data_IF_828660223548
#
_entry.id   IF_828660223548
#
_cell.length_a   1.000
_cell.length_b   1.000
_cell.length_c   1.000
_cell.angle_alpha   90.00
_cell.angle_beta   90.00
_cell.angle_gamma   90.00
#
_symmetry.space_group_name_H-M   'P 1'
#
loop_
_entity.id
_entity.type
_entity.pdbx_description
1 polymer ?
#
# COMPACT_ATOMS: atom_id res chain seq x y z
N UNK A 1 -5.27 25.29 -14.99
CA UNK A 1 -6.08 26.12 -13.72
C UNK A 1 -6.78 25.60 -12.37
N UNK A 2 -5.99 25.17 -11.08
CA UNK A 2 -5.91 25.29 -10.15
C UNK A 2 -7.96 25.08 -9.45
N UNK A 3 -7.82 23.59 -9.59
CA UNK A 3 -9.67 24.02 -8.62
C UNK A 3 -8.96 24.40 -7.05
N UNK A 4 -9.47 25.66 -6.83
CA UNK A 4 -10.00 26.71 -5.41
C UNK A 4 -10.06 25.41 -4.54
N UNK A 5 -9.16 25.03 -3.67
CA UNK A 5 -9.91 24.37 -2.72
C UNK A 5 -9.91 25.33 -1.48
N UNK A 6 -11.54 24.98 -0.73
CA UNK A 6 -11.34 25.98 0.32
C UNK A 6 -10.42 26.52 1.40
N UNK A 7 -9.55 24.87 1.36
CA UNK A 7 -8.68 25.16 2.53
C UNK A 7 -7.03 25.59 1.89
N UNK A 8 -6.42 25.71 2.12
CA UNK A 8 -4.71 26.70 1.36
C UNK A 8 -4.12 25.12 1.76
N UNK A 9 -3.28 24.92 0.51
CA UNK A 9 -2.34 23.36 0.56
C UNK A 9 -1.22 23.61 1.17
N UNK A 10 -0.87 25.12 2.16
CA UNK A 10 -0.05 25.12 3.63
C UNK A 10 -0.66 25.70 4.36
N UNK A 11 -2.20 25.76 5.02
CA UNK A 11 -2.90 25.94 6.19
C UNK A 11 -2.93 24.05 6.92
N UNK A 12 -1.59 24.19 7.11
CA UNK A 12 -1.41 22.71 7.67
C UNK A 12 -1.94 22.56 8.99
N UNK A 13 -1.96 23.39 9.45
CA UNK A 13 -2.81 23.05 10.99
C UNK A 13 -4.26 22.46 10.67
N UNK A 14 -4.91 23.16 10.27
CA UNK A 14 -6.34 22.66 9.39
C UNK A 14 -6.59 21.60 9.06
N UNK A 15 -5.34 21.31 7.91
CA UNK A 15 -5.46 19.67 7.34
C UNK A 15 -4.73 19.30 8.03
N UNK A 16 -4.22 18.82 8.81
CA UNK A 16 -3.72 18.04 10.30
C UNK A 16 -5.00 17.95 10.66
N UNK A 17 -5.42 18.42 11.37
CA UNK A 17 -7.22 18.57 11.71
C UNK A 17 -8.00 17.75 11.30
N UNK A 18 -8.33 18.07 9.51
CA UNK A 18 -9.22 17.22 9.13
C UNK A 18 -8.65 15.96 8.86
N UNK A 19 -7.67 15.26 8.90
CA UNK A 19 -7.09 14.36 8.82
C UNK A 19 -7.50 13.44 10.16
N UNK A 20 -7.20 13.71 10.91
CA UNK A 20 -7.25 13.58 12.37
C UNK A 20 -8.55 13.04 12.86
N UNK A 21 -9.34 14.21 12.58
CA UNK A 21 -10.80 14.15 12.70
C UNK A 21 -11.63 12.93 11.88
N UNK A 22 -11.19 12.97 10.39
CA UNK A 22 -11.85 12.02 9.96
C UNK A 22 -11.90 10.63 9.98
N UNK A 23 -10.57 10.27 10.28
CA UNK A 23 -9.76 9.04 10.71
C UNK A 23 -10.47 8.89 12.07
N UNK A 24 -10.82 9.62 13.02
CA UNK A 24 -11.50 9.56 14.28
C UNK A 24 -13.19 9.50 14.03
N UNK A 25 -13.64 9.95 13.33
CA UNK A 25 -15.22 9.51 12.96
C UNK A 25 -15.10 8.51 12.49
N UNK A 26 -14.34 8.13 11.50
CA UNK A 26 -14.16 6.56 11.12
C UNK A 26 -14.17 5.27 11.79
N UNK A 27 -13.36 5.67 12.75
CA UNK A 27 -13.23 4.78 13.51
C UNK A 27 -14.68 4.64 14.29
N UNK A 28 -15.00 5.68 14.90
CA UNK A 28 -16.31 5.89 15.66
C UNK A 28 -17.49 5.17 15.21
N UNK A 29 -17.52 5.45 13.89
CA UNK A 29 -18.63 5.04 12.99
C UNK A 29 -18.61 3.71 12.68
N UNK A 30 -17.11 3.07 12.72
CA UNK A 30 -17.26 1.79 12.59
C UNK A 30 -17.91 1.00 13.69
N UNK A 31 -17.32 1.38 14.50
CA UNK A 31 -17.88 0.58 16.16
C UNK A 31 -19.24 1.11 16.37
N UNK A 32 -19.27 1.76 16.49
CA UNK A 32 -21.23 2.51 16.59
C UNK A 32 -22.57 1.83 15.85
N UNK A 33 -22.04 1.37 14.75
CA UNK A 33 -22.93 0.95 13.48
C UNK A 33 -22.62 -0.15 12.54
N UNK A 34 -23.55 -0.91 12.44
CA UNK A 34 -23.63 -2.29 11.70
C UNK A 34 -23.19 -1.87 10.35
N UNK A 35 -23.51 -1.10 9.63
CA UNK A 35 -23.26 -0.65 8.01
C UNK A 35 -21.85 -0.13 8.03
N UNK A 36 -21.36 0.21 9.22
CA UNK A 36 -19.90 0.53 9.13
C UNK A 36 -18.71 -0.04 9.59
N UNK A 37 -19.32 -0.89 10.21
CA UNK A 37 -18.59 -2.37 10.76
C UNK A 37 -18.64 -3.34 9.36
N UNK A 38 -19.24 -3.09 8.71
CA UNK A 38 -19.13 -3.59 7.28
C UNK A 38 -18.47 -3.43 6.09
N UNK A 39 -17.99 -1.89 6.29
CA UNK A 39 -17.34 -1.26 5.50
C UNK A 39 -16.13 -1.28 6.03
N UNK A 40 -15.74 -1.42 6.88
CA UNK A 40 -14.56 -1.15 8.23
C UNK A 40 -14.49 0.50 8.10
N UNK A 41 -13.88 0.77 8.95
CA UNK A 41 -13.29 2.80 9.24
C UNK A 41 -12.41 3.13 8.21
N UNK A 42 -11.76 1.79 7.86
CA UNK A 42 -10.65 2.19 6.79
C UNK A 42 -11.20 2.73 5.35
N UNK A 43 -11.92 2.12 4.80
CA UNK A 43 -12.97 2.34 3.65
C UNK A 43 -13.43 3.43 3.82
N UNK A 44 -14.05 3.96 5.21
CA UNK A 44 -14.86 4.86 5.45
C UNK A 44 -13.88 6.60 5.35
N UNK A 45 -12.75 6.29 6.01
CA UNK A 45 -11.87 7.63 6.07
C UNK A 45 -11.41 7.43 4.46
N UNK A 46 -11.37 6.99 3.54
CA UNK A 46 -10.56 7.13 2.68
C UNK A 46 -11.79 7.77 1.61
N UNK A 47 -13.02 7.01 1.45
CA UNK A 47 -14.02 7.47 0.62
C UNK A 47 -13.98 8.98 1.23
N UNK A 48 -14.40 9.19 2.27
CA UNK A 48 -14.41 10.33 2.79
C UNK A 48 -13.27 11.59 2.68
N UNK A 49 -12.10 11.33 2.54
CA UNK A 49 -11.03 12.30 1.99
C UNK A 49 -11.37 12.36 0.36
N UNK A 50 -11.77 11.48 -0.21
CA UNK A 50 -11.86 11.30 -1.87
C UNK A 50 -13.13 12.43 -2.14
N UNK A 51 -14.33 12.72 -0.98
CA UNK A 51 -15.45 13.22 -1.31
C UNK A 51 -14.84 14.69 -1.29
N UNK A 52 -13.95 14.85 0.25
CA UNK A 52 -13.39 16.24 0.42
C UNK A 52 -12.64 17.29 -0.84
N UNK A 53 -11.60 16.39 -1.32
CA UNK A 53 -10.73 16.63 -2.38
C UNK A 53 -11.47 16.90 -3.35
N UNK A 54 -12.16 15.72 -3.71
CA UNK A 54 -13.50 16.31 -5.08
C UNK A 54 -14.47 17.34 -5.02
N UNK A 55 -15.19 17.71 -3.90
CA UNK A 55 -15.62 18.92 -3.40
C UNK A 55 -14.70 20.15 -3.32
N UNK A 56 -14.05 20.07 -3.83
CA UNK A 56 -12.91 21.44 -3.54
C UNK A 56 -12.47 21.65 -1.84
N UNK A 57 -13.53 20.76 -1.01
CA UNK A 57 -12.72 21.48 0.47
C UNK A 57 -11.22 21.29 1.05
N UNK A 58 -10.84 20.35 0.21
CA UNK A 58 -9.24 19.85 0.86
C UNK A 58 -8.37 20.15 -0.60
N UNK A 59 -7.28 20.31 -0.54
CA UNK A 59 -6.54 20.51 -1.84
C UNK A 59 -6.23 18.95 -1.49
N UNK A 60 -5.81 18.92 -3.21
CA UNK A 60 -5.23 17.70 -3.76
C UNK A 60 -3.82 17.28 -3.41
N UNK A 61 -3.10 18.27 -3.31
CA UNK A 61 -1.42 18.11 -2.92
C UNK A 61 -1.43 19.06 -1.32
N UNK A 62 -0.15 18.64 -0.36
CA UNK A 62 -0.11 19.45 0.64
C UNK A 62 1.29 19.10 1.20
N UNK A 63 2.05 19.80 1.92
CA UNK A 63 3.43 18.71 2.48
C UNK A 63 2.69 18.01 3.80
N UNK A 64 1.97 18.66 4.28
CA UNK A 64 0.73 17.53 5.56
C UNK A 64 0.45 16.09 4.91
N UNK A 65 0.29 15.37 3.66
CA UNK A 65 0.39 14.79 3.24
C UNK A 65 1.51 14.06 3.22
N UNK A 66 2.25 14.73 2.65
CA UNK A 66 3.52 14.18 2.80
C UNK A 66 4.42 13.55 3.65
N UNK A 67 4.23 14.53 5.02
CA UNK A 67 4.34 14.69 6.04
C UNK A 67 3.79 12.99 6.53
N UNK A 68 2.36 12.26 5.99
CA UNK A 68 2.08 11.18 6.64
C UNK A 68 2.61 10.11 5.95
N UNK A 69 2.98 9.97 4.66
CA UNK A 69 3.86 9.11 3.84
C UNK A 69 5.49 9.12 4.56
N UNK A 70 5.98 9.90 4.91
CA UNK A 70 7.44 10.29 5.15
C UNK A 70 7.58 10.43 6.76
N UNK A 71 6.84 10.25 7.63
CA UNK A 71 6.89 10.41 9.01
C UNK A 71 5.65 9.21 9.63
N UNK A 72 4.55 9.40 9.36
CA UNK A 72 3.52 8.35 10.03
C UNK A 72 3.57 7.03 9.50
N UNK A 73 3.29 6.59 8.40
CA UNK A 73 3.54 5.63 8.11
C UNK A 73 4.88 4.69 8.68
N UNK A 74 5.90 5.11 8.36
CA UNK A 74 7.01 4.88 8.78
C UNK A 74 6.76 4.29 10.58
N UNK A 75 6.44 5.12 11.25
CA UNK A 75 6.42 5.17 12.78
C UNK A 75 5.19 3.70 12.44
N UNK A 76 4.39 3.59 11.88
CA UNK A 76 3.15 2.88 12.17
C UNK A 76 3.78 1.02 11.84
N UNK A 77 4.79 1.54 11.42
CA UNK A 77 4.97 -0.42 10.83
C UNK A 77 5.99 -0.94 12.22
N UNK A 78 6.82 -0.29 12.66
CA UNK A 78 7.70 -1.16 14.05
C UNK A 78 6.47 -1.09 14.73
N UNK A 79 6.03 -0.15 15.72
CA UNK A 79 4.71 0.05 16.40
C UNK A 79 3.59 -1.55 15.92
N UNK A 80 3.45 -1.34 14.76
CA UNK A 80 2.44 -2.91 14.45
C UNK A 80 3.39 -4.33 14.43
N UNK A 81 4.91 -4.21 14.06
CA UNK A 81 5.52 -5.31 14.11
C UNK A 81 5.99 -6.13 15.78
N UNK A 82 5.86 -4.84 16.48
CA UNK A 82 6.22 -5.25 17.98
C UNK A 82 5.38 -6.55 18.65
N UNK A 83 4.51 -6.98 18.22
CA UNK A 83 3.72 -8.20 18.80
C UNK A 83 3.42 -9.24 17.54
N UNK A 84 4.30 -9.21 16.59
CA UNK A 84 4.46 -10.18 15.67
C UNK A 84 5.33 -11.29 16.06
N UNK A 85 4.61 -12.50 15.43
CA UNK A 85 5.11 -13.93 15.43
C UNK A 85 6.09 -13.88 14.73
N UNK A 86 7.82 -14.18 14.98
CA UNK A 86 8.54 -14.81 14.03
C UNK A 86 8.67 -15.50 13.08
N UNK A 87 8.09 -16.23 13.81
CA UNK A 87 8.30 -17.77 12.98
C UNK A 87 7.13 -18.06 12.04
N UNK A 88 6.05 -17.16 12.48
CA UNK A 88 4.97 -17.27 10.83
C UNK A 88 5.73 -16.27 9.64
N UNK A 89 6.19 -15.25 9.80
CA UNK A 89 6.85 -14.62 8.99
C UNK A 89 7.51 -15.30 7.26
N UNK A 90 8.55 -16.08 8.14
CA UNK A 90 9.22 -17.26 6.99
C UNK A 90 8.57 -18.23 6.08
N UNK A 91 7.26 -18.66 6.93
CA UNK A 91 6.34 -19.67 6.52
C UNK A 91 5.36 -19.13 5.61
N UNK A 92 4.75 -17.71 6.02
CA UNK A 92 3.62 -17.23 5.03
C UNK A 92 4.37 -16.65 3.62
N UNK A 93 6.01 -16.31 4.39
CA UNK A 93 6.32 -15.68 2.71
C UNK A 93 6.70 -16.73 1.62
N UNK A 94 6.37 -17.90 1.55
CA UNK A 94 6.53 -18.85 -0.14
C UNK A 94 5.68 -18.66 -0.53
N UNK A 95 4.61 -18.37 -0.08
CA UNK A 95 3.25 -18.85 -0.66
C UNK A 95 2.83 -17.38 -1.49
N UNK A 96 3.26 -16.48 -0.49
CA UNK A 96 3.19 -14.92 -0.99
C UNK A 96 3.70 -14.24 -1.97
N UNK A 97 5.15 -15.01 -2.10
CA UNK A 97 5.67 -14.27 -3.06
C UNK A 97 5.79 -15.27 -4.40
N UNK A 98 5.31 -16.32 -4.44
CA UNK A 98 4.72 -17.11 -5.41
C UNK A 98 3.60 -16.28 -6.00
N UNK A 99 2.32 -16.22 -5.06
CA UNK A 99 1.49 -15.52 -5.62
C UNK A 99 2.06 -13.79 -6.23
N UNK A 100 2.70 -13.26 -5.94
CA UNK A 100 3.01 -12.23 -6.36
C UNK A 100 3.87 -11.79 -7.50
N UNK A 101 4.65 -12.69 -7.80
CA UNK A 101 5.44 -13.17 -9.24
C UNK A 101 4.34 -13.48 -10.02
N UNK A 102 3.31 -14.21 -9.70
CA UNK A 102 1.99 -14.21 -10.63
C UNK A 102 1.34 -13.18 -10.90
N UNK A 103 1.08 -12.36 -10.11
CA UNK A 103 0.69 -11.16 -9.96
C UNK A 103 0.96 -10.19 -10.75
N UNK A 104 2.01 -10.25 -10.76
CA UNK A 104 3.53 -9.21 -12.11
C UNK A 104 3.40 -9.71 -13.18
N UNK A 105 3.04 -11.27 -13.27
CA UNK A 105 2.72 -11.13 -15.12
C UNK A 105 1.35 -11.10 -15.30
N UNK A 106 0.49 -10.72 -14.37
CA UNK A 106 -0.70 -10.41 -14.79
C UNK A 106 -0.72 -8.57 -14.77
N UNK A 107 0.01 -7.99 -14.51
CA UNK A 107 1.03 -6.59 -14.91
C UNK A 107 0.97 -6.40 -16.34
N UNK A 108 2.15 -7.58 -16.66
CA UNK A 108 2.55 -7.83 -18.02
C UNK A 108 1.51 -8.08 -18.89
N UNK A 109 0.86 -9.02 -18.88
CA UNK A 109 -0.43 -9.32 -19.69
C UNK A 109 -1.18 -7.65 -19.86
N UNK A 110 -1.62 -7.00 -18.61
CA UNK A 110 -2.43 -6.25 -18.47
C UNK A 110 -1.88 -4.88 -19.69
N UNK A 111 -0.89 -4.99 -19.27
CA UNK A 111 -0.02 -3.94 -20.10
C UNK A 111 -0.09 -3.92 -21.52
N UNK A 112 0.37 -5.36 -21.93
CA UNK A 112 0.13 -5.62 -23.43
C UNK A 112 -1.00 -5.42 -23.82
N UNK A 113 -2.14 -6.31 -23.29
CA UNK A 113 -3.16 -6.15 -23.97
C UNK A 113 -4.30 -4.13 -23.85
N UNK A 114 -3.58 -3.61 -22.99
CA UNK A 114 -3.77 -1.69 -22.55
C UNK A 114 -3.74 -1.28 -24.25
N UNK A 115 -1.61 -1.68 -24.22
CA UNK A 115 -1.29 -1.13 -25.28
C UNK A 115 -1.95 -1.00 -26.78
N UNK A 116 -2.08 -2.55 -26.86
CA UNK A 116 -2.46 -2.80 -28.40
C UNK A 116 -4.03 -2.13 -28.72
N UNK A 117 -4.78 -2.48 -27.65
CA UNK A 117 -6.22 -1.45 -27.59
C UNK A 117 -5.94 -0.02 -27.92
N UNK A 118 -4.80 0.81 -27.35
CA UNK A 118 -5.19 2.08 -26.95
C UNK A 118 -4.48 2.81 -27.91
N UNK A 119 -2.95 2.31 -28.31
CA UNK A 119 -1.43 2.86 -28.80
C UNK A 119 -1.42 3.69 -29.68
N UNK A 120 -3.03 3.35 -30.69
CA UNK A 120 -3.37 4.64 -31.91
C UNK A 120 -4.03 6.04 -31.37
N UNK A 121 -4.64 5.77 -29.88
CA UNK A 121 -5.55 6.45 -29.23
C UNK A 121 -5.06 7.64 -28.26
N UNK A 122 -3.65 7.16 -27.54
CA UNK A 122 -3.24 7.58 -26.55
C UNK A 122 -1.82 7.90 -27.23
N UNK A 123 -0.92 9.14 -27.18
CA UNK A 123 0.28 9.05 -27.17
C UNK A 123 1.10 9.10 -26.36
N UNK A 124 2.55 8.88 -26.77
CA UNK A 124 3.47 7.89 -25.86
C UNK A 124 3.56 7.02 -25.12
N UNK A 125 2.48 5.95 -25.42
CA UNK A 125 1.59 5.00 -24.60
C UNK A 125 2.63 3.97 -24.40
N UNK A 126 3.69 3.70 -25.54
CA UNK A 126 5.01 3.29 -25.00
C UNK A 126 5.79 3.29 -23.53
N UNK A 127 5.86 4.63 -23.63
CA UNK A 127 6.27 5.17 -22.46
C UNK A 127 5.51 5.11 -20.87
N UNK A 128 4.47 5.59 -21.02
CA UNK A 128 3.61 5.27 -20.18
C UNK A 128 3.19 3.93 -19.62
N UNK A 129 2.96 3.09 -20.56
CA UNK A 129 3.44 1.11 -20.36
C UNK A 129 4.54 1.02 -20.00
N UNK A 130 5.61 1.44 -20.08
CA UNK A 130 6.87 1.69 -19.07
C UNK A 130 6.79 1.64 -17.74
N UNK A 131 6.41 3.07 -17.63
CA UNK A 131 6.08 3.64 -16.40
C UNK A 131 5.09 2.73 -15.33
N UNK A 132 4.05 2.60 -15.98
CA UNK A 132 2.76 1.63 -15.36
C UNK A 132 2.70 0.49 -15.26
N UNK A 133 4.00 -0.33 -15.50
CA UNK A 133 4.06 -2.22 -15.89
C UNK A 133 5.23 -2.00 -14.80
N UNK A 134 6.14 -1.20 -14.85
CA UNK A 134 7.11 -1.03 -13.64
C UNK A 134 6.60 -0.54 -12.21
N UNK A 135 5.41 0.15 -12.36
CA UNK A 135 4.48 1.09 -10.93
C UNK A 135 4.24 -0.36 -10.65
N UNK A 136 3.24 -0.99 -11.61
CA UNK A 136 2.03 -1.90 -10.57
C UNK A 136 2.78 -3.63 -10.51
N UNK A 137 4.25 -3.40 -10.56
CA UNK A 137 4.92 -4.56 -10.57
C UNK A 137 5.73 -3.72 -9.11
N UNK A 138 6.51 -2.32 -9.00
CA UNK A 138 6.80 -2.02 -7.78
C UNK A 138 6.69 -0.75 -7.12
N UNK A 139 5.41 -0.24 -7.46
CA UNK A 139 5.06 0.87 -6.82
C UNK A 139 5.72 2.25 -7.17
N UNK A 140 5.59 3.70 -6.78
CA UNK A 140 5.62 4.95 -7.35
C UNK A 140 7.00 4.94 -7.56
N UNK A 141 8.26 4.90 -6.95
CA UNK A 141 9.87 4.72 -7.16
C UNK A 141 9.94 4.07 -8.75
N UNK A 142 9.45 3.20 -9.02
CA UNK A 142 9.66 2.37 -10.33
C UNK A 142 9.24 3.18 -11.09
N UNK A 143 7.78 3.84 -11.08
CA UNK A 143 7.18 4.73 -12.01
C UNK A 143 8.04 5.99 -12.26
N UNK A 144 8.67 6.86 -11.22
CA UNK A 144 9.90 7.31 -11.46
C UNK A 144 11.07 7.62 -12.09
N UNK A 145 11.59 6.40 -12.12
CA UNK A 145 12.22 5.80 -12.15
C UNK A 145 11.97 5.84 -14.22
N UNK A 146 10.92 5.06 -14.58
CA UNK A 146 10.97 5.24 -15.92
C UNK A 146 10.46 6.37 -16.73
N UNK A 147 9.70 7.13 -15.69
CA UNK A 147 9.55 8.71 -16.20
C UNK A 147 11.12 9.27 -16.37
N UNK A 148 11.88 9.24 -16.43
CA UNK A 148 13.12 9.94 -16.32
C UNK A 148 13.75 9.12 -17.55
N UNK A 149 13.50 7.80 -17.16
CA UNK A 149 14.49 7.08 -18.31
C UNK A 149 14.17 7.16 -19.92
N UNK A 150 12.61 6.89 -19.80
CA UNK A 150 11.95 6.91 -21.01
C UNK A 150 11.81 8.55 -21.55
N UNK A 151 12.02 9.44 -20.73
CA UNK A 151 12.11 11.12 -20.81
C UNK A 151 10.25 11.48 -21.63
N UNK A 152 9.91 11.27 -20.34
CA UNK A 152 8.23 10.69 -20.74
C UNK A 152 7.86 12.62 -20.23
N UNK A 153 6.92 13.42 -21.39
CA UNK A 153 6.84 14.66 -21.41
C UNK A 153 5.87 14.54 -19.74
N UNK A 154 6.31 16.14 -18.85
CA UNK A 154 5.92 15.94 -17.96
C UNK A 154 3.98 16.42 -18.02
N UNK A 155 3.46 16.75 -18.97
CA UNK A 155 1.91 16.43 -18.75
C UNK A 155 1.04 15.32 -18.60
N UNK A 156 2.22 14.63 -19.56
CA UNK A 156 1.57 12.87 -19.56
C UNK A 156 2.11 12.28 -18.46
N UNK A 157 3.23 12.33 -17.95
CA UNK A 157 3.33 12.00 -16.49
C UNK A 157 2.32 12.90 -15.06
N UNK A 158 1.91 14.05 -15.16
CA UNK A 158 1.25 14.04 -14.40
C UNK A 158 -0.45 13.59 -14.85
N UNK A 159 -0.65 13.36 -16.09
CA UNK A 159 -1.83 13.22 -16.18
C UNK A 159 -2.32 11.50 -16.11
N UNK A 160 -0.74 10.88 -16.08
CA UNK A 160 -0.72 9.49 -15.78
C UNK A 160 -0.88 9.28 -14.40
N UNK A 161 -0.14 10.19 -13.21
CA UNK A 161 -0.04 9.97 -11.68
C UNK A 161 -1.51 9.87 -11.23
N UNK A 162 -2.15 11.20 -11.82
CA UNK A 162 -3.83 11.32 -11.57
C UNK A 162 -4.73 10.05 -11.75
N UNK A 163 -4.83 9.42 -13.12
CA UNK A 163 -5.17 8.29 -13.18
C UNK A 163 -4.61 7.14 -12.55
N UNK A 164 -3.68 7.33 -12.20
CA UNK A 164 -2.99 5.99 -11.52
C UNK A 164 -3.64 5.89 -9.88
N UNK A 165 -3.37 7.04 -8.96
CA UNK A 165 -3.64 7.39 -7.92
C UNK A 165 -5.57 6.96 -7.66
N UNK A 166 -6.43 8.12 -8.74
CA UNK A 166 -7.97 7.08 -8.80
C UNK A 166 -7.87 5.85 -8.91
N UNK A 167 -6.87 5.10 -9.50
CA UNK A 167 -7.48 3.75 -10.06
C UNK A 167 -6.92 2.54 -8.60
N UNK A 168 -5.82 3.24 -8.09
CA UNK A 168 -5.27 2.45 -6.67
C UNK A 168 -6.44 3.03 -5.32
N UNK A 169 -6.86 4.28 -5.69
CA UNK A 169 -7.98 4.15 -4.35
C UNK A 169 -9.03 3.75 -4.62
N UNK A 170 -9.72 3.35 -6.00
CA UNK A 170 -10.75 2.39 -6.11
C UNK A 170 -10.67 0.80 -6.24
N UNK A 171 -9.54 0.67 -6.55
CA UNK A 171 -8.75 -0.58 -6.37
C UNK A 171 -8.65 -1.27 -4.96
N UNK A 172 -8.15 0.04 -4.26
CA UNK A 172 -7.53 -0.45 -3.04
C UNK A 172 -8.98 -0.71 -1.89
N UNK A 173 -10.22 0.06 -2.07
CA UNK A 173 -11.41 -0.31 -1.87
C UNK A 173 -12.31 -1.64 -2.41
N UNK A 174 -11.84 -1.72 -3.58
CA UNK A 174 -12.33 -3.29 -4.02
C UNK A 174 -11.80 -4.54 -2.99
N UNK A 175 -10.45 -4.15 -3.05
CA UNK A 175 -9.46 -5.16 -2.58
C UNK A 175 -10.14 -5.46 -1.17
N UNK A 176 -10.55 -4.20 -0.05
CA UNK A 176 -10.96 -4.18 1.07
C UNK A 176 -12.19 -4.25 0.93
N UNK A 177 -13.38 -4.98 0.10
CA UNK A 177 -14.65 -5.65 0.29
C UNK A 177 -14.72 -6.77 -0.01
N UNK A 178 -13.81 -7.32 -0.88
CA UNK A 178 -13.20 -8.46 -1.29
C UNK A 178 -13.69 -9.57 0.35
N UNK A 179 -12.73 -9.67 1.41
CA UNK A 179 -13.17 -10.74 2.11
C UNK A 179 -14.49 -10.49 2.86
N UNK A 180 -15.00 -9.36 2.35
CA UNK A 180 -16.71 -9.44 3.05
C UNK A 180 -17.90 -10.31 2.31
N UNK A 181 -17.08 -10.13 0.91
CA UNK A 181 -18.14 -11.08 -0.04
C UNK A 181 -18.46 -12.47 0.28
N UNK A 182 -19.57 -12.95 0.54
CA UNK A 182 -19.29 -14.48 0.66
C UNK A 182 -19.15 -15.49 -0.91
N UNK A 183 -19.27 -14.53 -1.54
CA UNK A 183 -18.57 -15.18 -3.21
C UNK A 183 -17.96 -16.11 -3.17
N UNK A 184 -16.38 -15.30 -2.48
CA UNK A 184 -15.09 -15.19 -2.23
C UNK A 184 -14.13 -16.14 -1.32
N UNK A 185 -14.96 -15.97 -0.32
CA UNK A 185 -15.16 -16.77 1.14
C UNK A 185 -15.26 -18.44 1.15
N UNK A 186 -16.51 -18.54 -0.65
CA UNK A 186 -16.21 -19.81 -0.18
C UNK A 186 -15.78 -20.97 -1.61
N UNK A 187 -14.61 -19.97 -2.28
CA UNK A 187 -14.04 -20.16 -2.94
C UNK A 187 -12.48 -20.21 -2.85
N UNK A 188 -12.54 -19.88 -2.04
CA UNK A 188 -10.78 -19.74 -1.35
C UNK A 188 -10.75 -19.67 0.06
N UNK A 189 -9.58 -20.72 0.03
CA UNK A 189 -9.37 -20.89 1.58
C UNK A 189 -8.97 -19.60 2.82
N UNK A 190 -9.37 -19.07 3.68
CA UNK A 190 -9.64 -17.68 4.62
C UNK A 190 -9.04 -18.05 6.00
N UNK A 191 -7.71 -18.86 6.02
CA UNK A 191 -7.63 -19.20 7.81
C UNK A 191 -7.11 -17.42 8.48
N UNK A 192 -7.05 -16.26 7.77
CA UNK A 192 -6.75 -15.49 8.66
C UNK A 192 -8.16 -14.39 9.20
N UNK A 193 -8.99 -14.51 7.90
CA UNK A 193 -10.10 -14.35 8.49
C UNK A 193 -10.57 -15.22 9.21
N UNK A 194 -10.88 -16.14 9.31
CA UNK A 194 -12.04 -17.10 10.28
C UNK A 194 -10.86 -16.97 11.33
N UNK A 195 -9.32 -16.93 11.74
CA UNK A 195 -9.01 -16.21 12.80
C UNK A 195 -9.46 -15.33 13.72
N UNK A 196 -9.72 -14.28 12.44
CA UNK A 196 -9.83 -12.74 13.30
C UNK A 196 -11.37 -12.97 13.70
N UNK A 197 -12.19 -13.52 13.08
CA UNK A 197 -13.94 -13.51 13.40
C UNK A 197 -13.51 -14.52 14.58
N UNK A 198 -13.13 -15.80 14.67
CA UNK A 198 -12.76 -16.51 16.08
C UNK A 198 -12.47 -15.48 17.21
N UNK A 199 -11.96 -14.50 17.13
CA UNK A 199 -11.39 -14.17 18.09
C UNK A 199 -12.07 -13.04 18.67
N UNK A 200 -13.06 -12.54 17.73
CA UNK A 200 -13.95 -11.98 17.99
C UNK A 200 -15.24 -12.41 18.60
N UNK A 201 -15.80 -13.38 18.03
CA UNK A 201 -16.73 -14.47 18.34
C UNK A 201 -16.58 -14.86 19.84
N UNK A 202 -15.20 -15.50 19.82
CA UNK A 202 -15.16 -15.50 21.76
C UNK A 202 -15.30 -14.53 22.88
N UNK A 203 -15.50 -13.11 21.56
CA UNK A 203 -15.50 -11.78 23.05
C UNK A 203 -17.42 -11.75 22.88
N UNK A 204 -18.57 -12.48 22.84
CA UNK A 204 -19.64 -12.35 22.92
C UNK A 204 -20.24 -10.95 22.04
N UNK A 205 -21.40 -11.59 21.50
CA UNK A 205 -21.86 -11.28 21.11
C UNK A 205 -22.36 -9.68 20.50
N UNK A 206 -21.27 -9.03 19.88
CA UNK A 206 -21.10 -7.54 19.14
C UNK A 206 -20.44 -7.51 18.38
N UNK A 207 -20.62 -6.27 17.53
CA UNK A 207 -19.56 -6.05 16.14
C UNK A 207 -18.25 -6.42 16.13
N UNK A 208 -18.05 -7.12 15.50
CA UNK A 208 -16.25 -7.59 15.15
C UNK A 208 -15.24 -6.09 15.42
N UNK A 209 -15.91 -5.00 15.40
CA UNK A 209 -15.02 -4.30 16.01
C UNK A 209 -14.83 -3.40 17.75
N UNK A 210 -15.84 -4.36 18.26
CA UNK A 210 -16.39 -3.91 19.35
C UNK A 210 -15.08 -4.92 20.44
N UNK A 211 -14.98 -5.90 20.28
CA UNK A 211 -14.35 -7.39 20.58
C UNK A 211 -12.76 -6.72 20.35
N UNK A 212 -12.15 -6.36 19.28
CA UNK A 212 -11.20 -6.11 18.78
C UNK A 212 -10.41 -4.77 19.40
N UNK A 213 -11.33 -4.17 19.94
CA UNK A 213 -11.21 -2.98 20.49
C UNK A 213 -11.62 -2.32 21.87
N UNK A 214 -11.63 -3.87 22.64
CA UNK A 214 -11.60 -3.60 24.59
C UNK A 214 -10.78 -3.22 25.06
N UNK A 215 -10.76 -1.92 25.98
CA UNK A 215 -9.93 -1.30 26.18
C UNK A 215 -8.84 -1.76 26.77
N UNK A 216 -7.71 -1.48 26.56
CA UNK A 216 -6.31 -2.27 27.01
C UNK A 216 -5.60 -1.40 27.94
N UNK A 217 -5.64 -1.81 29.08
CA UNK A 217 -4.81 -1.05 29.86
C UNK A 217 -3.46 -0.50 29.58
N UNK A 218 -3.57 0.78 29.32
CA UNK A 218 -2.11 1.27 28.30
C UNK A 218 -1.66 2.04 29.25
N UNK A 219 -0.12 2.00 29.65
CA UNK A 219 0.15 3.52 30.71
C UNK A 219 0.94 4.10 29.77
N UNK A 220 0.95 5.22 30.30
CA UNK A 220 1.76 6.39 29.69
C UNK A 220 3.10 5.96 29.41
N UNK A 221 3.65 4.99 30.19
CA UNK A 221 5.41 4.39 30.07
C UNK A 221 5.14 3.65 28.83
N UNK A 222 4.05 2.98 28.59
CA UNK A 222 3.85 2.18 27.42
C UNK A 222 4.15 2.98 26.12
N UNK A 223 3.02 3.83 26.17
CA UNK A 223 3.04 4.75 25.09
C UNK A 223 4.22 5.29 24.57
N UNK A 224 4.75 6.01 25.87
CA UNK A 224 6.25 6.39 25.29
C UNK A 224 7.58 5.62 25.14
N UNK A 225 7.48 4.63 25.42
CA UNK A 225 8.21 3.49 25.08
C UNK A 225 7.93 3.00 23.35
N UNK A 226 6.77 2.52 23.55
CA UNK A 226 6.34 2.31 22.30
C UNK A 226 6.95 3.63 21.22
N UNK A 227 6.49 4.71 21.14
CA UNK A 227 6.41 5.46 20.24
C UNK A 227 7.47 6.14 20.14
N UNK A 228 8.90 6.43 21.42
CA UNK A 228 10.23 6.05 21.38
C UNK A 228 11.09 5.45 21.02
N UNK A 229 10.70 4.47 21.00
CA UNK A 229 11.33 3.15 20.63
C UNK A 229 11.55 3.19 18.95
N UNK A 230 9.90 3.34 18.56
CA UNK A 230 9.44 3.48 17.03
C UNK A 230 10.22 4.58 15.97
N UNK A 231 10.53 5.51 16.72
CA UNK A 231 10.72 6.55 15.92
C UNK A 231 12.53 6.33 16.54
N UNK A 232 13.37 5.68 17.20
CA UNK A 232 14.32 5.66 17.47
C UNK A 232 14.40 4.74 16.13
N UNK A 233 13.80 3.52 16.21
CA UNK A 233 13.84 2.71 14.73
C UNK A 233 14.04 3.06 13.43
N UNK A 234 13.00 3.96 13.55
CA UNK A 234 12.79 4.57 12.09
C UNK A 234 14.61 5.78 11.78
N UNK A 235 15.00 6.32 12.46
CA UNK A 235 15.89 6.90 12.20
C UNK A 235 16.98 6.40 12.25
N UNK A 236 17.42 5.34 13.20
CA UNK A 236 18.83 4.44 12.96
C UNK A 236 18.41 3.29 11.29
N UNK A 237 17.45 3.43 10.88
CA UNK A 237 16.76 2.44 9.39
C UNK A 237 17.68 3.30 8.44
N UNK A 238 16.67 4.45 8.64
CA UNK A 238 16.39 4.92 7.25
C UNK A 238 17.87 6.04 7.07
N UNK A 239 18.89 6.27 8.27
CA UNK A 239 20.27 6.86 8.19
C UNK A 239 20.73 5.25 7.81
N UNK A 240 20.58 4.15 7.92
CA UNK A 240 21.54 3.31 7.60
C UNK A 240 21.18 3.16 6.57
N UNK A 241 20.00 3.14 5.79
CA UNK A 241 19.48 2.46 4.48
C UNK A 241 20.07 3.69 3.84
N UNK A 242 20.05 5.13 3.75
CA UNK A 242 20.46 5.85 3.01
C UNK A 242 22.08 5.55 2.60
N UNK A 243 22.75 5.21 4.09
CA UNK A 243 24.39 5.56 3.68
C UNK A 243 24.59 4.11 2.66
N UNK A 244 23.62 2.54 3.23
CA UNK A 244 23.62 1.76 2.56
C UNK A 244 23.89 1.73 0.86
N UNK A 245 22.39 2.28 0.64
CA UNK A 245 21.77 3.09 -0.75
C UNK A 245 22.88 3.62 -1.27
N UNK A 246 23.54 4.62 -1.06
CA UNK A 246 24.54 5.67 -1.55
C UNK A 246 26.07 4.50 -1.71
N UNK A 247 26.59 3.86 -0.78
CA UNK A 247 27.49 3.20 -1.23
C UNK A 247 27.51 1.83 -1.72
N UNK A 248 26.29 1.33 -1.90
CA UNK A 248 26.33 -0.03 -2.57
C UNK A 248 25.60 -0.02 -3.84
N UNK A 249 26.56 -0.13 -5.40
CA UNK A 249 26.32 0.76 -6.36
C UNK A 249 24.54 -0.12 -6.88
N UNK A 250 23.68 1.01 -7.56
CA UNK A 250 22.94 0.38 -8.12
C UNK A 250 22.63 0.85 -9.84
N UNK A 251 22.10 0.70 -10.24
CA UNK A 251 21.54 0.96 -11.86
C UNK A 251 21.53 -0.18 -13.15
N UNK A 252 21.38 0.12 -14.35
CA UNK A 252 20.75 -0.62 -15.58
C UNK A 252 22.51 -1.34 -15.52
N UNK A 253 24.13 -0.59 -15.78
CA UNK A 253 25.28 -0.98 -16.03
C UNK A 253 25.44 -2.16 -14.92
N UNK A 254 25.24 -1.92 -13.47
CA UNK A 254 25.25 -2.81 -12.29
C UNK A 254 24.73 -4.34 -12.52
N UNK A 255 25.55 -5.28 -12.03
CA UNK A 255 25.33 -6.70 -12.00
C UNK A 255 23.80 -7.22 -11.17
N UNK A 256 23.17 -8.17 -11.58
CA UNK A 256 21.63 -7.85 -10.81
C UNK A 256 22.21 -8.24 -9.22
N UNK A 257 23.44 -9.05 -8.94
CA UNK A 257 23.53 -9.34 -7.43
C UNK A 257 23.45 -7.88 -6.57
N UNK A 258 24.09 -7.16 -6.97
CA UNK A 258 24.59 -5.53 -6.53
C UNK A 258 23.27 -4.96 -6.23
N UNK A 259 22.57 -4.71 -7.38
CA UNK A 259 20.65 -4.61 -7.83
C UNK A 259 20.23 -4.61 -6.46
N UNK A 260 20.34 -6.13 -6.43
CA UNK A 260 19.46 -6.82 -5.12
C UNK A 260 19.98 -6.44 -3.86
N UNK A 261 21.02 -6.31 -3.70
CA UNK A 261 21.79 -5.84 -2.50
C UNK A 261 21.36 -4.42 -2.12
N UNK A 262 21.50 -3.46 -3.09
CA UNK A 262 20.98 -2.16 -3.04
C UNK A 262 19.49 -1.96 -2.75
N UNK A 263 18.89 -2.98 -3.31
CA UNK A 263 17.07 -2.62 -3.27
C UNK A 263 16.99 -3.58 -2.17
N UNK A 264 17.35 -4.16 -1.10
CA UNK A 264 17.28 -4.84 -0.08
C UNK A 264 17.54 -4.11 1.28
N UNK A 265 19.17 -3.79 1.01
CA UNK A 265 19.27 -2.82 2.19
C UNK A 265 19.70 -1.49 2.08
N UNK A 266 19.24 -0.84 1.19
CA UNK A 266 19.15 0.67 0.71
C UNK A 266 17.16 0.78 0.12
N UNK A 267 16.72 0.19 0.59
CA UNK A 267 15.21 0.61 1.03
C UNK A 267 14.57 0.63 2.59
N UNK A 268 14.59 2.18 2.55
CA UNK A 268 13.98 2.21 4.02
C UNK A 268 13.13 1.39 5.17
N UNK A 269 11.96 1.04 4.29
CA UNK A 269 11.29 0.37 4.79
C UNK A 269 11.53 -1.46 5.30
N UNK A 270 12.36 -2.03 4.00
CA UNK A 270 12.90 -3.69 4.64
C UNK A 270 13.75 -3.33 5.83
N UNK A 271 14.65 -2.16 5.63
CA UNK A 271 15.92 -2.00 6.56
C UNK A 271 15.09 -1.96 8.08
N UNK A 272 14.29 -0.90 8.06
CA UNK A 272 13.02 -0.51 9.35
C UNK A 272 12.61 -1.99 9.95
N UNK A 273 12.12 -2.96 8.57
CA UNK A 273 11.19 -4.24 9.36
C UNK A 273 12.47 -5.15 10.24
N UNK A 274 13.50 -4.86 9.00
CA UNK A 274 14.52 -6.10 9.66
C UNK A 274 15.27 -5.71 10.71
N UNK A 275 15.58 -4.36 10.78
CA UNK A 275 16.18 -4.21 12.55
C UNK A 275 14.84 -4.17 13.41
N UNK A 276 13.94 -4.11 13.00
CA UNK A 276 12.36 -3.99 14.06
C UNK A 276 12.42 -5.55 14.65
N UNK A 277 12.90 -6.66 13.25
CA UNK A 277 12.74 -7.56 14.07
C UNK A 277 14.23 -8.18 14.42
N UNK A 278 15.05 -8.10 14.47
CA UNK A 278 16.28 -8.14 14.48
C UNK A 278 16.03 -8.09 16.38
N UNK A 279 15.87 -6.27 16.76
CA UNK A 279 15.27 -6.14 18.64
C UNK A 279 14.69 -6.62 19.28
N UNK A 280 13.39 -7.18 18.03
CA UNK A 280 12.64 -8.17 18.74
C UNK A 280 13.28 -9.65 18.71
N UNK A 281 13.38 -10.34 18.17
CA UNK A 281 14.70 -10.89 18.62
C UNK A 281 15.79 -10.45 19.51
N UNK A 282 16.50 -9.68 19.59
CA UNK A 282 17.39 -9.47 20.75
C UNK A 282 17.08 -9.43 22.33
N UNK A 283 15.82 -8.46 22.26
CA UNK A 283 15.15 -7.83 23.26
C UNK A 283 13.57 -8.47 24.03
N UNK A 284 13.42 -9.68 23.56
CA UNK A 284 11.80 -9.89 23.59
C UNK A 284 10.98 -9.61 25.06
N UNK A 285 11.52 -9.63 25.83
CA UNK A 285 11.02 -9.05 27.13
C UNK A 285 10.36 -7.96 26.96
N UNK A 286 11.49 -6.93 26.32
CA UNK A 286 10.57 -5.77 26.58
C UNK A 286 9.95 -5.49 25.99
N UNK A 287 9.90 -5.78 24.43
CA UNK A 287 8.29 -5.66 23.40
C UNK A 287 7.32 -6.29 23.98
N UNK A 288 7.38 -7.74 24.66
CA UNK A 288 6.16 -8.28 25.56
C UNK A 288 5.86 -7.58 26.35
N UNK A 289 6.26 -6.42 27.08
CA UNK A 289 5.69 -5.46 27.98
C UNK A 289 4.99 -4.23 27.46
N UNK A 290 4.99 -4.20 26.27
CA UNK A 290 4.73 -3.08 25.76
C UNK A 290 3.44 -2.76 25.32
N UNK A 291 2.55 -2.59 26.28
CA UNK A 291 0.89 -2.72 25.88
C UNK A 291 0.25 -1.67 25.12
N UNK A 292 -0.28 -1.40 24.08
CA UNK A 292 -0.75 -0.58 23.28
C UNK A 292 -0.18 0.12 22.32
N UNK A 293 0.85 -0.71 22.17
CA UNK A 293 2.08 -0.16 20.33
C UNK A 293 0.98 -0.50 19.60
N UNK A 294 0.45 -1.86 18.94
CA UNK A 294 -0.75 -2.25 18.27
C UNK A 294 -1.75 -0.78 17.75
N UNK A 295 -2.28 -0.40 18.92
CA UNK A 295 -3.43 0.63 19.37
C UNK A 295 -2.96 1.76 18.33
N UNK A 296 -1.67 2.47 18.90
CA UNK A 296 -1.23 3.46 18.39
C UNK A 296 -0.96 2.98 17.33
N UNK A 297 0.07 2.23 16.64
CA UNK A 297 -0.11 1.70 15.45
C UNK A 297 -1.14 1.90 14.46
N UNK A 298 -2.19 1.17 14.68
CA UNK A 298 -3.29 1.25 13.75
C UNK A 298 -4.12 2.40 13.52
N UNK A 299 -4.11 3.44 14.56
CA UNK A 299 -4.51 4.56 15.06
C UNK A 299 -3.83 5.78 13.59
N UNK A 300 -2.25 5.56 13.35
CA UNK A 300 -1.53 6.23 12.59
C UNK A 300 -1.53 5.74 10.92
N UNK A 301 -2.15 4.25 11.00
CA UNK A 301 -2.90 4.00 9.71
C UNK A 301 -3.73 4.48 9.64
N UNK A 302 -4.44 4.57 10.15
CA UNK A 302 -5.78 5.34 9.79
C UNK A 302 -5.93 6.60 9.56
N UNK A 303 -5.31 7.51 9.96
CA UNK A 303 -4.65 8.44 8.99
C UNK A 303 -3.76 8.45 7.65
N UNK A 304 -3.43 7.41 7.43
CA UNK A 304 -2.91 6.92 6.18
C UNK A 304 -3.91 6.71 5.52
N UNK A 305 -5.28 6.03 5.69
CA UNK A 305 -6.20 5.83 4.83
C UNK A 305 -6.57 6.93 4.53
N UNK A 306 -6.87 8.47 5.12
CA UNK A 306 -7.69 9.33 5.23
C UNK A 306 -6.65 9.82 3.88
N UNK A 307 -5.19 10.12 4.21
CA UNK A 307 -4.27 10.35 2.80
C UNK A 307 -4.17 9.80 1.69
N UNK A 308 -4.14 8.44 1.92
CA UNK A 308 -4.33 8.05 0.56
C UNK A 308 -5.33 7.94 -0.48
N UNK A 309 -6.29 8.63 -0.34
CA UNK A 309 -7.55 9.05 -1.04
C UNK A 309 -7.76 10.42 -1.79
N UNK A 310 -7.07 10.92 -1.12
CA UNK A 310 -6.99 12.79 -1.45
C UNK A 310 -6.46 12.97 -2.78
N UNK A 311 -5.21 12.35 -3.21
CA UNK A 311 -4.99 12.91 -4.39
C UNK A 311 -5.65 12.12 -5.85
N UNK A 312 -7.08 11.40 -5.13
CA UNK A 312 -7.70 10.80 -6.92
C UNK A 312 -8.32 11.93 -7.33
N UNK A 313 -8.46 12.84 -7.93
CA UNK A 313 -9.09 13.77 -8.72
C UNK A 313 -9.61 13.51 -9.84
N UNK A 314 -11.25 13.00 -9.89
CA UNK A 314 -12.38 13.05 -10.53
C UNK A 314 -12.40 14.14 -11.58
N UNK A 315 -12.83 14.97 -11.11
CA UNK A 315 -12.50 16.19 -12.14
C UNK A 315 -11.34 16.57 -12.98
N UNK A 316 -9.99 16.39 -12.99
CA UNK A 316 -8.77 16.45 -13.39
C UNK A 316 -8.58 15.28 -14.53
N UNK A 317 -9.54 13.89 -14.13
CA UNK A 317 -9.05 12.70 -14.83
C UNK A 317 -10.13 12.99 -16.27
N UNK A 318 -11.64 13.53 -16.06
CA UNK A 318 -12.96 13.64 -17.28
C UNK A 318 -12.00 14.75 -17.62
N UNK A 319 -11.46 16.07 -17.59
CA UNK A 319 -10.66 16.75 -19.08
C UNK A 319 -9.95 16.21 -19.20
N UNK A 320 -8.83 15.55 -18.65
CA UNK A 320 -7.40 15.50 -19.32
C UNK A 320 -7.08 14.15 -19.61
N UNK A 321 -7.82 13.28 -18.71
CA UNK A 321 -6.82 11.57 -18.78
C UNK A 321 -8.20 10.14 -18.91
N UNK A 322 -9.08 10.56 -19.42
CA UNK A 322 -10.22 9.12 -19.33
C UNK A 322 -9.86 8.28 -19.94
N UNK A 323 -8.76 8.23 -21.41
CA UNK A 323 -8.02 6.99 -22.02
C UNK A 323 -7.03 6.59 -21.02
N UNK A 324 -6.36 7.57 -20.38
CA UNK A 324 -5.40 7.18 -19.32
C UNK A 324 -5.93 6.33 -18.23
N UNK A 325 -7.27 6.53 -17.51
CA UNK A 325 -8.08 5.79 -16.44
C UNK A 325 -8.14 4.32 -17.29
N UNK A 326 -8.93 4.52 -18.24
CA UNK A 326 -9.25 3.03 -19.24
C UNK A 326 -7.89 1.84 -19.16
N UNK A 327 -6.92 2.83 -20.27
CA UNK A 327 -5.71 2.28 -19.99
C UNK A 327 -4.96 1.66 -18.66
N UNK A 328 -5.18 2.29 -17.67
CA UNK A 328 -4.52 1.84 -16.14
C UNK A 328 -5.37 0.64 -15.39
N UNK A 329 -6.90 1.05 -15.62
CA UNK A 329 -7.82 0.37 -15.44
C UNK A 329 -8.11 -1.28 -16.40
N UNK A 330 -7.51 -1.60 -17.30
CA UNK A 330 -7.82 -2.58 -17.93
C UNK A 330 -6.37 -3.38 -17.23
N UNK A 331 -5.39 -2.71 -17.10
CA UNK A 331 -3.80 -3.27 -16.38
C UNK A 331 -4.20 -3.86 -15.00
N UNK A 332 -4.48 -3.54 -14.27
CA UNK A 332 -5.11 -3.40 -12.81
C UNK A 332 -6.57 -4.55 -13.04
N UNK A 333 -7.49 -4.50 -14.20
CA UNK A 333 -8.57 -5.51 -14.21
C UNK A 333 -7.75 -7.22 -14.40
N UNK A 334 -6.51 -7.58 -15.47
CA UNK A 334 -5.94 -8.61 -15.86
C UNK A 334 -5.03 -8.98 -14.70
N UNK A 335 -4.84 -7.92 -14.02
CA UNK A 335 -3.85 -8.38 -13.31
C UNK A 335 -4.62 -8.87 -12.28
N UNK A 336 -5.73 -8.53 -11.90
CA UNK A 336 -6.59 -9.11 -10.61
C UNK A 336 -7.28 -10.31 -11.31
N UNK A 337 -7.66 -10.28 -12.25
CA UNK A 337 -8.23 -11.91 -13.05
C UNK A 337 -6.96 -12.59 -12.87
N UNK A 338 -6.16 -12.36 -13.80
CA UNK A 338 -4.88 -13.51 -13.32
C UNK A 338 -4.22 -13.75 -11.75
N UNK A 339 -4.18 -12.48 -11.29
CA UNK A 339 -3.82 -13.50 -9.97
C UNK A 339 -5.21 -14.08 -8.78
N UNK A 340 -6.35 -13.62 -9.24
CA UNK A 340 -7.56 -14.85 -8.67
C UNK A 340 -7.88 -15.62 -9.01
N UNK A 341 -7.61 -16.10 -10.31
CA UNK A 341 -7.64 -17.16 -11.52
C UNK A 341 -6.55 -18.11 -10.62
N UNK A 342 -5.28 -17.47 -10.96
CA UNK A 342 -4.18 -18.63 -10.86
C UNK A 342 -4.29 -18.77 -9.12
N UNK A 343 -4.62 -18.30 -8.51
CA UNK A 343 -4.38 -17.84 -7.05
C UNK A 343 -5.30 -19.39 -6.43
N UNK A 344 -6.42 -19.21 -7.11
CA UNK A 344 -8.00 -20.62 -7.11
C UNK A 344 -7.18 -22.03 -7.53
N UNK A 345 -6.79 -21.94 -8.78
CA UNK A 345 -6.02 -23.29 -9.00
C UNK A 345 -4.61 -23.41 -8.27
N UNK A 346 -3.63 -22.94 -7.73
CA UNK A 346 -2.91 -23.16 -6.58
C UNK A 346 -3.30 -22.98 -5.51
N UNK A 347 -4.80 -23.32 -4.85
CA UNK A 347 -5.40 -22.82 -3.32
C UNK A 347 -4.48 -22.52 -2.69
N UNK A 348 -4.02 -21.43 -3.18
CA UNK A 348 -3.77 -20.33 -2.50
C UNK A 348 -4.40 -19.58 -1.63
N UNK A 349 -4.43 -18.98 -0.19
CA UNK A 349 -5.91 -18.40 0.43
C UNK A 349 -5.86 -17.02 0.24
N UNK A 350 -7.41 -16.66 0.10
CA UNK A 350 -8.01 -15.18 -0.47
C UNK A 350 -6.59 -14.06 0.17
N UNK A 351 -6.31 -13.94 1.34
CA UNK A 351 -5.85 -13.09 2.15
C UNK A 351 -4.37 -12.93 1.24
N UNK A 352 -3.72 -14.03 0.69
CA UNK A 352 -2.23 -13.59 0.31
C UNK A 352 -2.48 -13.17 -0.94
N UNK A 353 -3.37 -13.52 -1.79
CA UNK A 353 -3.79 -12.99 -3.10
C UNK A 353 -4.15 -12.00 -3.34
N UNK A 354 -4.93 -11.49 -2.33
CA UNK A 354 -5.41 -9.88 -2.14
C UNK A 354 -4.25 -8.91 -1.79
N UNK A 355 -3.50 -9.24 -0.90
CA UNK A 355 -2.35 -8.76 -0.67
C UNK A 355 -1.51 -8.32 -1.60
N UNK A 356 -0.76 -9.53 -2.23
CA UNK A 356 0.26 -9.72 -3.19
C UNK A 356 -0.58 -8.90 -4.46
N UNK A 357 -1.62 -8.75 -5.26
CA UNK A 357 -2.46 -7.93 -6.25
C UNK A 357 -2.29 -6.76 -5.33
N UNK A 358 -2.29 -6.51 -4.77
CA UNK A 358 -2.40 -4.88 -3.59
C UNK A 358 -0.47 -4.25 -3.91
N UNK A 359 0.30 -5.31 -3.43
CA UNK A 359 1.39 -5.03 -3.43
C UNK A 359 2.11 -5.34 -4.97
N UNK A 360 1.45 -5.22 -5.71
CA UNK A 360 1.97 -4.95 -7.14
C UNK A 360 1.36 -3.53 -7.56
N UNK A 361 -0.25 -3.93 -7.53
CA UNK A 361 -1.01 -2.29 -7.82
C UNK A 361 -0.01 -0.93 -6.99
N UNK A 362 0.00 -1.09 -5.72
CA UNK A 362 -0.06 -0.18 -4.99
C UNK A 362 1.34 -0.07 -3.99
N UNK A 363 2.03 -1.40 -4.09
CA UNK A 363 3.05 -1.57 -3.43
C UNK A 363 3.02 -1.79 -2.11
N UNK A 364 4.19 -2.03 -1.50
CA UNK A 364 4.57 -2.83 -0.40
C UNK A 364 3.76 -2.18 1.10
N UNK A 365 4.13 -0.88 0.74
CA UNK A 365 3.12 0.21 1.66
C UNK A 365 1.69 -0.47 2.06
N UNK A 366 1.44 -0.22 1.23
CA UNK A 366 -0.48 0.07 0.79
C UNK A 366 -0.77 -1.52 1.46
N UNK A 367 0.03 -2.29 0.77
CA UNK A 367 -0.75 -3.88 1.18
C UNK A 367 -0.13 -4.32 2.09
N UNK A 368 0.94 -4.07 3.25
CA UNK A 368 0.97 -3.78 4.64
C UNK A 368 0.11 -2.80 5.17
N UNK A 369 -0.69 -2.02 4.88
CA UNK A 369 -1.67 -1.21 5.19
C UNK A 369 -3.01 -1.86 5.33
N UNK A 370 -3.28 -2.69 3.95
CA UNK A 370 -4.59 -3.46 3.98
C UNK A 370 -4.39 -4.29 4.68
N UNK A 371 -3.19 -4.93 4.50
CA UNK A 371 -3.50 -6.84 6.13
C UNK A 371 -3.63 -6.28 7.29
N UNK A 372 -3.17 -4.94 7.68
CA UNK A 372 -3.55 -3.94 9.16
C UNK A 372 -4.92 -3.99 9.33
N UNK A 373 -5.42 -3.12 8.33
CA UNK A 373 -6.86 -2.92 8.38
C UNK A 373 -7.74 -4.15 8.42
N UNK A 374 -7.73 -5.28 7.81
CA UNK A 374 -8.22 -6.25 7.80
C UNK A 374 -7.96 -7.02 9.46
N UNK A 375 -6.90 -6.74 10.26
CA UNK A 375 -6.15 -7.79 11.14
C UNK A 375 -5.36 -8.89 11.22
N UNK A 376 -4.75 -9.08 9.67
CA UNK A 376 -4.16 -10.10 9.27
C UNK A 376 -2.51 -9.80 9.88
N UNK A 377 -2.55 -9.65 10.70
CA UNK A 377 -1.06 -9.43 11.56
C UNK A 377 -0.03 -10.45 11.04
N UNK A 378 0.06 -11.67 10.78
CA UNK A 378 0.70 -12.55 10.23
C UNK A 378 0.82 -12.40 8.83
N UNK A 379 0.68 -11.38 8.46
CA UNK A 379 1.18 -11.41 6.96
C UNK A 379 1.80 -10.02 7.11
N UNK A 380 2.05 -9.14 7.67
CA UNK A 380 2.54 -8.00 7.88
C UNK A 380 4.02 -7.61 7.41
N UNK A 381 4.41 -8.36 8.03
CA UNK A 381 6.12 -8.59 7.95
C UNK A 381 6.48 -8.99 6.27
N UNK A 382 5.87 -9.98 6.33
CA UNK A 382 6.18 -11.43 4.57
C UNK A 382 5.39 -10.25 3.75
N UNK A 383 4.73 -8.99 3.63
CA UNK A 383 4.00 -8.41 2.19
C UNK A 383 5.02 -7.60 2.08
N UNK A 384 5.31 -7.13 3.52
CA UNK A 384 6.84 -5.77 3.07
C UNK A 384 7.94 -6.21 2.00
N UNK A 385 7.95 -8.00 2.88
CA UNK A 385 9.69 -8.60 1.99
C UNK A 385 9.07 -8.79 0.41
N UNK A 386 7.98 -9.51 0.16
CA UNK A 386 7.04 -9.72 -0.85
C UNK A 386 7.66 -8.77 -1.76
N UNK A 387 6.50 -7.44 -1.35
CA UNK A 387 6.16 -6.25 -2.37
C UNK A 387 7.82 -5.37 -2.42
N UNK A 388 8.81 -5.30 -1.83
CA UNK A 388 9.75 -4.90 -1.93
C UNK A 388 10.74 -5.28 -2.90
N UNK A 389 10.90 -6.72 -2.89
CA UNK A 389 11.11 -7.28 -4.33
C UNK A 389 10.84 -6.76 -5.50
N UNK A 390 9.27 -6.30 -5.67
CA UNK A 390 8.61 -5.59 -6.48
C UNK A 390 10.00 -3.96 -7.43
N UNK A 391 10.57 -3.39 -5.69
CA UNK A 391 11.08 -2.58 -6.55
C UNK A 391 12.21 -2.58 -7.20
N UNK A 392 12.63 -4.35 -7.23
CA UNK A 392 13.85 -4.69 -7.91
C UNK A 392 13.45 -5.20 -9.59
N UNK A 393 12.39 -5.68 -9.88
CA UNK A 393 12.14 -6.37 -11.03
C UNK A 393 11.33 -5.47 -11.61
N UNK A 394 10.64 -4.64 -10.82
CA UNK A 394 9.40 -3.36 -11.84
C UNK A 394 10.09 -2.71 -13.16
N UNK A 395 11.71 -2.12 -12.49
CA UNK A 395 12.24 -1.49 -13.38
C UNK A 395 12.77 -2.21 -14.65
N UNK A 396 13.17 -3.47 -14.24
CA UNK A 396 13.22 -4.55 -15.82
C UNK A 396 12.59 -4.40 -16.48
N UNK A 397 10.95 -4.93 -15.63
CA UNK A 397 9.87 -5.17 -16.47
C UNK A 397 9.46 -3.79 -17.20
N UNK A 398 9.37 -3.03 -16.58
CA UNK A 398 9.34 -1.08 -17.35
C UNK A 398 10.39 -1.17 -18.22
N UNK A 399 11.51 -1.48 -18.04
CA UNK A 399 12.43 -1.17 -19.19
C UNK A 399 11.96 -2.29 -20.63
N UNK A 400 11.42 -3.35 -20.50
CA UNK A 400 11.40 -4.31 -21.58
C UNK A 400 10.49 -4.30 -22.36
N UNK A 401 9.35 -3.49 -21.56
CA UNK A 401 8.08 -3.52 -21.97
C UNK A 401 8.10 -1.94 -23.30
N UNK A 402 8.97 -1.16 -22.47
CA UNK A 402 9.17 0.52 -22.63
C UNK A 402 9.86 0.42 -24.27
N UNK A 403 10.80 -0.49 -23.94
CA UNK A 403 11.78 -0.77 -25.50
C UNK A 403 10.98 -1.46 -26.25
N UNK A 404 10.11 -2.53 -25.92
CA UNK A 404 9.65 -3.18 -27.32
C UNK A 404 8.72 -2.42 -27.37
N UNK A 405 7.43 -1.42 -26.82
CA UNK A 405 6.59 -0.90 -27.46
C UNK A 405 7.08 0.07 -28.48
N UNK A 406 8.37 1.12 -28.33
CA UNK A 406 8.98 1.74 -28.62
C UNK A 406 9.06 1.61 -30.19
N UNK A 407 9.61 0.37 -30.00
CA UNK A 407 10.42 -0.51 -31.42
C UNK A 407 8.73 -1.12 -32.47
N UNK A 408 7.89 -1.06 -31.92
CA UNK A 408 6.35 -1.19 -32.85
C UNK A 408 5.28 0.00 -33.08
N UNK A 409 5.88 0.70 -32.23
CA UNK A 409 5.12 2.28 -32.54
C UNK A 409 5.82 2.95 -33.74
#
# INVERSE_FOLDING_TARGET
MYLFSLIQPDDTLTLWGIIVVLASVSILLEQRYTWASKLTGAIIALIGAIILSNTGVIPTESPVYDAVWGVIVPLAIPLLLFHINLSKIWRESGKLLLIFLISSIGTVAGAIASFFLLKDHIPYLDKISAMMSASYTGGGVNFAAMSAKFETPGEWVSSTVVADNLMMAIYFVILLLIPTLTFFRKRFPTPHIQAVEHEADDNSGKTLSESFWKRKDISLKDMALSVGTAFFLVIVSFKLAGVLGERIPSGENVSFLLNLLNGLLGDNYLVLTTLTIIALALFPSYFEKLNGSQEIGTYLIYLFFVVIGIPASIPLILKNAPLLLLFVFIIVLINMIVSFTAGRFLKVNLEDIILASNANIGGPTTAAALAIANGWKNLIGPILVVGTLGYIIGNYIGTFIGVWFSGIM
#
